data_IF_330605954356
#
_entry.id   IF_330605954356
#
_cell.length_a   1.000
_cell.length_b   1.000
_cell.length_c   1.000
_cell.angle_alpha   90.00
_cell.angle_beta   90.00
_cell.angle_gamma   90.00
#
_symmetry.space_group_name_H-M   'P 1'
#
loop_
_entity.id
_entity.type
_entity.pdbx_description
1 polymer ?
#
# COMPACT_ATOMS: atom_id res chain seq x y z
N UNK A 1 8.23 1.99 -2.95
CA UNK A 1 7.35 1.66 -3.40
C UNK A 1 6.14 2.88 -3.94
N UNK A 2 6.51 4.00 -3.33
CA UNK A 2 5.75 5.14 -3.77
C UNK A 2 6.16 5.83 -5.57
N UNK A 3 7.18 5.36 -5.60
CA UNK A 3 8.13 5.73 -7.15
C UNK A 3 6.75 4.90 -7.89
N UNK A 4 7.24 3.78 -8.05
CA UNK A 4 6.25 2.77 -8.50
C UNK A 4 4.80 3.00 -8.91
N UNK A 5 4.05 3.41 -7.71
CA UNK A 5 2.38 3.96 -7.58
C UNK A 5 2.52 5.43 -8.52
N UNK A 6 3.28 6.31 -8.23
CA UNK A 6 3.37 7.33 -8.84
C UNK A 6 3.92 7.40 -10.33
N UNK A 7 4.21 6.65 -10.99
CA UNK A 7 5.34 5.93 -12.43
C UNK A 7 3.44 5.22 -13.02
N UNK A 8 2.64 4.91 -12.55
CA UNK A 8 1.24 4.28 -12.77
C UNK A 8 1.30 4.91 -14.04
N UNK A 9 0.74 4.36 -15.00
CA UNK A 9 0.46 4.90 -16.38
C UNK A 9 -1.56 4.47 -16.19
N UNK A 10 -2.20 5.51 -16.65
CA UNK A 10 -3.14 5.18 -16.08
C UNK A 10 -3.93 5.13 -17.77
N UNK A 11 -4.72 3.80 -17.69
CA UNK A 11 -4.90 3.44 -19.51
C UNK A 11 -6.58 3.90 -19.51
N UNK A 12 -7.10 4.51 -20.61
CA UNK A 12 -7.86 4.47 -20.77
C UNK A 12 -8.66 4.60 -22.43
N UNK A 13 -9.88 3.99 -23.02
CA UNK A 13 -10.39 3.68 -24.22
C UNK A 13 -11.90 4.34 -24.37
N UNK A 14 -12.03 4.26 -25.83
CA UNK A 14 -13.13 4.33 -26.26
C UNK A 14 -13.31 3.78 -27.73
N UNK A 15 -13.89 3.21 -27.57
CA UNK A 15 -14.00 1.85 -29.11
C UNK A 15 -15.44 1.17 -29.15
N UNK A 16 -16.32 1.53 -28.51
CA UNK A 16 -17.79 1.39 -28.31
C UNK A 16 -18.35 0.06 -27.88
N UNK A 17 -19.04 -0.45 -27.74
CA UNK A 17 -20.18 -1.75 -27.41
C UNK A 17 -19.12 -2.85 -26.97
N UNK A 18 -18.54 -3.04 -28.19
CA UNK A 18 -18.17 -4.80 -28.62
C UNK A 18 -16.09 -4.22 -29.13
N UNK A 19 -16.18 -3.03 -28.46
CA UNK A 19 -14.00 -2.45 -28.68
C UNK A 19 -13.76 -2.76 -29.90
N UNK A 20 -14.86 -2.59 -30.92
CA UNK A 20 -14.65 -2.28 -32.71
C UNK A 20 -14.90 -1.25 -33.13
N UNK A 21 -15.43 -0.02 -32.40
CA UNK A 21 -16.04 0.90 -33.07
C UNK A 21 -16.88 0.70 -34.59
N UNK A 22 -18.03 -0.64 -34.16
CA UNK A 22 -18.69 -1.17 -35.29
C UNK A 22 -19.71 0.27 -35.34
N UNK A 23 -20.45 0.81 -34.69
CA UNK A 23 -21.79 1.42 -34.52
C UNK A 23 -20.75 2.73 -35.20
N UNK A 24 -19.90 3.26 -34.68
CA UNK A 24 -19.54 4.20 -35.03
C UNK A 24 -19.02 4.12 -36.90
N UNK A 25 -18.44 3.44 -36.90
CA UNK A 25 -18.16 2.67 -38.58
C UNK A 25 -19.39 2.96 -39.28
N UNK A 26 -20.49 2.80 -38.60
CA UNK A 26 -21.79 2.39 -39.27
C UNK A 26 -22.29 4.02 -40.00
N UNK A 27 -22.14 4.73 -38.69
CA UNK A 27 -22.89 6.09 -38.83
C UNK A 27 -22.03 6.76 -39.51
N UNK A 28 -20.73 7.08 -39.31
CA UNK A 28 -19.78 7.64 -40.14
C UNK A 28 -18.33 7.13 -40.81
N UNK A 29 -18.70 5.99 -41.60
CA UNK A 29 -17.58 5.31 -42.38
C UNK A 29 -16.47 5.97 -42.83
N UNK A 30 -16.38 7.28 -42.73
CA UNK A 30 -15.31 7.95 -43.35
C UNK A 30 -14.67 8.36 -42.22
N UNK A 31 -14.72 8.31 -41.29
CA UNK A 31 -13.70 8.98 -39.94
C UNK A 31 -12.63 8.24 -39.65
N UNK A 32 -11.92 8.21 -39.00
CA UNK A 32 -10.82 7.30 -38.71
C UNK A 32 -10.55 7.88 -37.29
N UNK A 33 -11.53 6.80 -36.72
CA UNK A 33 -12.27 6.63 -34.88
C UNK A 33 -11.16 5.81 -34.32
N UNK A 34 -9.94 5.68 -34.66
CA UNK A 34 -8.63 5.22 -34.14
C UNK A 34 -8.01 6.32 -33.23
N UNK A 35 -8.18 7.32 -34.29
CA UNK A 35 -7.24 8.72 -33.91
C UNK A 35 -8.28 9.41 -33.13
N UNK A 36 -9.48 9.55 -33.42
CA UNK A 36 -10.51 10.22 -32.58
C UNK A 36 -10.63 9.55 -31.30
N UNK A 37 -10.44 8.38 -31.01
CA UNK A 37 -10.94 7.59 -30.13
C UNK A 37 -9.67 7.75 -29.00
N UNK A 38 -8.23 7.83 -29.89
CA UNK A 38 -6.85 8.78 -29.02
C UNK A 38 -6.81 9.94 -28.39
N UNK A 39 -7.27 10.80 -29.35
CA UNK A 39 -7.22 12.10 -28.99
C UNK A 39 -7.71 12.51 -28.11
N UNK A 40 -9.01 11.66 -27.78
CA UNK A 40 -10.31 12.00 -26.41
C UNK A 40 -9.42 11.27 -25.54
N UNK A 41 -9.09 10.15 -25.71
CA UNK A 41 -8.56 9.45 -24.07
C UNK A 41 -6.95 10.47 -23.81
N UNK A 42 -6.39 10.63 -24.17
CA UNK A 42 -5.04 11.84 -24.04
C UNK A 42 -5.44 12.79 -23.85
N UNK A 43 -6.52 13.76 -24.28
CA UNK A 43 -7.14 14.83 -24.10
C UNK A 43 -7.57 14.77 -22.46
N UNK A 44 -7.99 13.83 -21.78
CA UNK A 44 -8.20 13.26 -20.41
C UNK A 44 -6.95 13.15 -19.71
N UNK A 45 -5.85 13.34 -19.99
CA UNK A 45 -4.58 12.97 -19.14
C UNK A 45 -4.38 11.23 -19.62
N UNK A 46 -4.88 10.47 -20.17
CA UNK A 46 -4.46 9.00 -20.14
C UNK A 46 -3.99 8.83 -21.23
N UNK A 47 -3.07 7.21 -20.75
CA UNK A 47 -2.40 6.57 -21.87
C UNK A 47 -4.11 5.92 -22.55
N UNK A 48 -3.81 6.10 -24.35
CA UNK A 48 -4.68 5.38 -24.83
C UNK A 48 -4.44 3.91 -25.24
N UNK A 49 -5.34 2.88 -24.61
CA UNK A 49 -5.42 1.55 -25.07
C UNK A 49 -6.24 1.01 -26.34
N UNK A 50 -5.93 0.96 -27.25
CA UNK A 50 -6.53 0.83 -28.53
C UNK A 50 -6.85 -0.62 -28.47
N UNK A 51 -6.45 -1.35 -27.83
CA UNK A 51 -7.06 -3.28 -28.44
C UNK A 51 -7.95 -3.87 -26.82
N UNK A 52 -9.46 -3.23 -26.67
CA UNK A 52 -9.65 -3.54 -25.63
C UNK A 52 -11.26 -4.63 -26.03
N UNK A 53 -12.11 -5.15 -25.23
CA UNK A 53 -13.46 -5.11 -25.42
C UNK A 53 -14.23 -4.05 -25.22
N UNK A 54 -15.51 -4.60 -24.81
CA UNK A 54 -16.60 -3.42 -24.57
C UNK A 54 -16.16 -2.34 -22.97
N UNK A 55 -15.04 -2.99 -22.44
CA UNK A 55 -14.69 -2.22 -21.54
C UNK A 55 -12.58 -2.05 -21.35
N UNK A 56 -11.78 -1.47 -20.76
CA UNK A 56 -10.72 -1.24 -20.72
C UNK A 56 -9.91 -2.73 -19.70
N UNK A 57 -9.36 -3.64 -19.94
CA UNK A 57 -8.97 -4.38 -19.54
C UNK A 57 -8.03 -3.51 -18.02
N UNK A 58 -8.62 -4.01 -16.96
CA UNK A 58 -8.35 -3.84 -15.66
C UNK A 58 -6.64 -3.93 -15.40
N UNK A 59 -5.62 -4.87 -15.68
CA UNK A 59 -4.66 -5.32 -15.67
C UNK A 59 -3.36 -4.22 -15.05
N UNK A 60 -3.63 -3.15 -15.89
CA UNK A 60 -3.02 -2.06 -14.97
C UNK A 60 -3.37 -1.63 -13.62
N UNK A 61 -4.48 -1.64 -13.40
CA UNK A 61 -5.18 -1.54 -12.06
C UNK A 61 -4.74 -2.60 -11.08
N UNK A 62 -4.53 -4.00 -11.22
CA UNK A 62 -3.99 -4.93 -10.38
C UNK A 62 -2.45 -4.82 -10.39
N UNK A 63 -2.04 -4.10 -10.81
CA UNK A 63 -0.45 -3.76 -10.90
C UNK A 63 -0.55 -2.28 -10.04
N UNK A 64 -1.38 -1.41 -10.05
CA UNK A 64 -1.35 -1.00 -8.96
C UNK A 64 -1.30 -1.27 -7.66
N UNK A 65 -2.83 -2.33 -7.46
CA UNK A 65 -3.47 -2.05 -5.86
C UNK A 65 -2.52 -3.55 -5.61
N UNK A 66 -1.77 -4.02 -6.34
CA UNK A 66 -0.44 -5.03 -5.89
C UNK A 66 1.01 -4.29 -5.19
N UNK A 67 0.89 -3.02 -5.89
CA UNK A 67 2.17 -2.20 -5.61
C UNK A 67 1.84 -1.60 -4.50
N UNK A 68 0.46 -0.46 -3.99
CA UNK A 68 -0.17 -0.07 -3.04
C UNK A 68 -0.30 -1.20 -1.97
N UNK A 69 -0.65 -2.76 -2.13
CA UNK A 69 -0.54 -3.54 -0.99
C UNK A 69 0.63 -4.02 -0.55
N UNK A 70 2.17 -4.46 -1.35
CA UNK A 70 3.07 -3.87 -0.71
C UNK A 70 3.37 -3.10 0.04
N UNK A 71 3.35 -1.57 0.08
CA UNK A 71 3.45 -0.35 0.70
C UNK A 71 3.05 -1.18 1.96
N UNK A 72 1.62 -1.14 2.47
CA UNK A 72 0.95 -1.51 3.34
C UNK A 72 1.29 -2.60 4.15
N UNK A 73 2.22 -3.64 3.80
CA UNK A 73 2.96 -4.38 4.06
C UNK A 73 4.06 -3.92 4.86
N UNK A 74 4.73 -3.45 4.02
CA UNK A 74 6.53 -2.93 4.53
C UNK A 74 5.63 -1.37 6.13
N UNK A 75 4.41 -0.88 5.62
CA UNK A 75 3.95 -0.11 6.66
C UNK A 75 3.69 -0.35 7.97
N UNK A 76 2.93 -1.75 7.55
CA UNK A 76 2.24 -2.36 9.02
C UNK A 76 3.75 -3.20 9.76
N UNK A 77 5.02 -4.27 9.32
CA UNK A 77 5.99 -4.50 9.75
C UNK A 77 6.62 -3.22 10.78
N UNK A 78 6.67 -2.00 10.13
CA UNK A 78 7.38 -0.86 10.63
C UNK A 78 6.21 -0.62 12.06
N UNK A 79 4.93 -0.57 12.28
CA UNK A 79 3.74 -0.39 13.34
C UNK A 79 4.03 -1.58 14.01
N UNK A 80 4.52 -3.03 13.40
CA UNK A 80 5.16 -3.95 14.65
C UNK A 80 6.22 -4.13 14.92
N UNK A 81 7.02 -3.23 14.83
CA UNK A 81 8.27 -3.12 15.09
C UNK A 81 8.34 -2.03 16.19
N UNK A 82 7.88 -1.49 15.96
CA UNK A 82 7.60 0.19 17.19
C UNK A 82 6.64 -0.38 18.23
N UNK A 83 5.91 -1.41 17.88
CA UNK A 83 4.70 -1.92 18.76
C UNK A 83 6.05 -2.62 19.79
N UNK A 84 6.54 -3.39 19.15
CA UNK A 84 7.74 -4.09 20.14
C UNK A 84 8.65 -3.31 21.02
N UNK A 85 9.32 -2.57 20.16
CA UNK A 85 10.37 -1.29 21.36
C UNK A 85 9.45 -1.03 22.03
N UNK A 86 8.56 -0.20 21.84
CA UNK A 86 7.59 0.22 23.05
C UNK A 86 7.34 -0.70 24.44
N UNK A 87 7.22 -2.28 23.89
CA UNK A 87 6.54 -3.47 24.87
C UNK A 87 8.18 -3.50 25.45
N UNK A 88 9.60 -3.29 24.86
CA UNK A 88 10.34 -3.26 25.67
C UNK A 88 11.05 -2.44 26.23
N UNK A 89 10.15 -1.37 26.02
CA UNK A 89 10.61 -0.10 27.02
C UNK A 89 11.67 0.81 26.11
N UNK A 90 12.17 0.49 25.06
CA UNK A 90 12.65 1.14 24.15
C UNK A 90 12.88 2.35 23.46
N UNK A 91 11.24 2.88 23.63
CA UNK A 91 10.24 3.61 22.80
C UNK A 91 8.88 4.05 23.98
N UNK A 92 8.61 5.24 24.16
CA UNK A 92 8.35 5.64 25.42
C UNK A 92 6.80 6.69 24.45
N UNK A 93 5.19 6.67 24.25
CA UNK A 93 4.42 7.11 24.00
C UNK A 93 4.15 8.15 24.74
N UNK A 94 3.83 9.49 24.28
CA UNK A 94 3.61 11.05 25.19
C UNK A 94 2.03 10.55 25.08
N UNK A 95 1.50 10.78 26.20
CA UNK A 95 -0.21 10.63 26.38
C UNK A 95 -0.67 11.91 26.19
N UNK A 96 -0.37 12.95 26.46
CA UNK A 96 -0.69 14.29 25.26
C UNK A 96 -1.01 14.19 24.18
N UNK A 97 -0.08 13.55 23.53
CA UNK A 97 -0.37 12.90 22.09
C UNK A 97 -1.37 11.56 21.88
N UNK A 98 -1.50 11.11 22.44
CA UNK A 98 -2.69 9.78 22.04
C UNK A 98 -4.09 10.22 22.80
N UNK A 99 -4.35 11.13 23.06
CA UNK A 99 -5.67 11.86 23.70
C UNK A 99 -6.06 10.65 24.63
N UNK A 100 -5.85 9.75 24.92
CA UNK A 100 -6.41 8.80 26.12
C UNK A 100 -5.68 7.39 26.62
N UNK A 101 -5.94 6.94 27.69
CA UNK A 101 -5.24 5.98 28.70
C UNK A 101 -5.68 4.67 28.32
N UNK A 102 -6.71 4.42 27.09
CA UNK A 102 -6.91 3.19 26.11
C UNK A 102 -7.64 2.69 27.24
N UNK A 103 -7.57 2.50 28.62
CA UNK A 103 -8.83 1.82 29.17
C UNK A 103 -9.33 2.56 30.32
N UNK A 104 -11.11 2.36 30.62
CA UNK A 104 -11.39 2.85 32.00
C UNK A 104 -11.29 1.98 33.03
N UNK A 105 -10.83 0.95 32.95
CA UNK A 105 -10.54 -0.24 34.00
C UNK A 105 -9.29 -0.69 34.54
N UNK A 106 -8.59 0.04 33.70
CA UNK A 106 -6.99 0.05 34.15
C UNK A 106 -5.88 0.72 33.70
N UNK A 107 -5.93 2.08 34.42
CA UNK A 107 -5.56 3.54 33.95
C UNK A 107 -4.11 2.99 34.01
N UNK A 108 -3.27 2.13 34.36
CA UNK A 108 -2.01 1.49 34.44
C UNK A 108 -1.69 1.42 32.64
N UNK A 109 -2.79 0.71 31.93
CA UNK A 109 -2.62 0.19 30.41
C UNK A 109 -2.39 1.06 29.68
N UNK A 110 -1.06 1.55 29.08
CA UNK A 110 -1.36 2.19 27.81
C UNK A 110 -1.14 1.85 26.32
N UNK A 111 -2.13 1.29 25.71
CA UNK A 111 -2.35 0.42 24.69
C UNK A 111 -0.97 1.66 23.55
N UNK A 112 -0.09 0.90 22.49
CA UNK A 112 0.34 1.46 21.13
C UNK A 112 -1.23 1.70 20.15
N UNK A 113 -2.26 2.04 20.55
CA UNK A 113 -3.42 1.90 19.37
C UNK A 113 -2.90 2.50 18.24
N UNK A 114 -1.95 3.78 18.43
CA UNK A 114 -2.36 4.24 17.09
C UNK A 114 -1.68 3.22 15.65
N UNK A 115 -0.89 2.45 16.29
CA UNK A 115 0.09 1.24 15.53
C UNK A 115 -0.74 0.29 15.33
N UNK A 116 -1.29 -0.43 16.43
CA UNK A 116 -2.69 -1.29 16.62
C UNK A 116 -3.83 -0.91 15.48
N UNK A 117 -4.11 0.36 15.55
CA UNK A 117 -5.56 0.59 14.60
C UNK A 117 -4.45 0.98 13.34
N UNK A 118 -3.08 1.11 12.96
CA UNK A 118 -2.68 1.04 11.75
C UNK A 118 -2.55 -0.16 11.41
N UNK A 119 -2.06 -1.29 12.12
CA UNK A 119 -1.99 -2.45 11.54
C UNK A 119 -3.26 -3.43 11.03
N UNK A 120 -4.16 -3.20 12.16
CA UNK A 120 -5.83 -3.82 11.56
C UNK A 120 -6.08 -2.73 10.11
N UNK A 121 -6.21 -1.52 10.26
CA UNK A 121 -6.57 -0.96 8.98
C UNK A 121 -5.83 -1.06 7.32
N UNK A 122 -4.06 -1.75 7.64
CA UNK A 122 -3.44 -2.01 6.62
C UNK A 122 -3.89 -4.02 6.37
N UNK A 123 -4.12 -4.45 7.26
CA UNK A 123 -4.50 -5.76 6.96
C UNK A 123 -5.98 -5.93 6.35
N UNK A 124 -6.71 -5.17 6.38
CA UNK A 124 -8.36 -5.02 5.63
C UNK A 124 -8.20 -4.68 4.06
N UNK A 125 -7.16 -3.66 4.42
CA UNK A 125 -6.29 -2.48 2.73
C UNK A 125 -6.12 -3.68 2.00
N UNK A 126 -5.00 -4.51 2.77
CA UNK A 126 -4.51 -5.49 1.95
C UNK A 126 -5.32 -6.72 1.44
N UNK A 127 -6.60 -7.25 1.87
CA UNK A 127 -7.14 -8.47 1.87
C UNK A 127 -8.02 -7.49 0.18
N UNK A 128 -8.66 -6.54 0.52
CA UNK A 128 -9.31 -6.08 -0.51
C UNK A 128 -8.52 -5.65 -1.59
N UNK A 129 -7.39 -4.98 -1.40
CA UNK A 129 -6.52 -4.73 -2.56
C UNK A 129 -6.21 -6.03 -3.46
N UNK A 130 -5.95 -7.15 -2.68
CA UNK A 130 -5.44 -8.67 -2.95
C UNK A 130 -6.88 -9.08 -3.98
N UNK A 131 -7.84 -8.89 -3.13
CA UNK A 131 -9.27 -9.31 -4.06
C UNK A 131 -9.74 -8.46 -5.15
N UNK A 132 -9.43 -7.64 -5.21
CA UNK A 132 -9.21 -6.35 -6.82
C UNK A 132 -8.68 -6.77 -7.88
N UNK A 133 -7.21 -6.92 -7.28
CA UNK A 133 -6.23 -7.65 -8.01
C UNK A 133 -6.57 -8.55 -8.90
N UNK A 134 -6.66 -9.70 -8.30
CA UNK A 134 -7.12 -10.96 -8.75
C UNK A 134 -7.91 -11.20 -9.31
N UNK A 135 -9.11 -10.11 -9.16
CA UNK A 135 -10.84 -10.54 -9.55
C UNK A 135 -10.55 -9.64 -11.12
N UNK A 136 -10.45 -8.84 -11.15
CA UNK A 136 -10.59 -7.31 -12.29
C UNK A 136 -9.92 -7.96 -13.56
N UNK A 137 -8.50 -8.25 -13.61
CA UNK A 137 -8.06 -9.38 -14.50
C UNK A 137 -8.43 -10.18 -14.96
N UNK A 138 -9.62 -10.59 -15.10
CA UNK A 138 -10.68 -11.96 -15.64
C UNK A 138 -12.04 -11.30 -16.08
N UNK A 139 -12.07 -11.13 -17.58
CA UNK A 139 -12.97 -10.99 -17.76
C UNK A 139 -14.09 -12.22 -18.74
N UNK A 140 -14.97 -11.88 -19.28
CA UNK A 140 -15.83 -13.30 -19.93
C UNK A 140 -16.21 -12.82 -21.42
N UNK A 141 -15.80 -13.24 -22.29
CA UNK A 141 -16.54 -12.70 -23.92
C UNK A 141 -16.12 -11.26 -23.90
N UNK A 142 -17.00 -10.75 -24.17
CA UNK A 142 -17.14 -9.19 -24.12
C UNK A 142 -16.84 -8.11 -23.11
N UNK A 143 -17.87 -8.40 -21.96
CA UNK A 143 -17.28 -8.26 -20.22
C UNK A 143 -18.59 -9.09 -20.02
N UNK A 144 -18.16 -9.39 -18.42
CA UNK A 144 -19.51 -10.29 -17.33
C UNK A 144 -19.15 -9.00 -16.29
N UNK A 145 -20.25 -8.99 -15.34
CA UNK A 145 -20.54 -7.88 -14.59
C UNK A 145 -19.57 -8.29 -13.51
N UNK A 146 -18.60 -8.99 -13.20
CA UNK A 146 -18.21 -9.47 -12.05
C UNK A 146 -17.35 -8.25 -11.50
N UNK A 147 -16.70 -7.58 -11.90
CA UNK A 147 -15.82 -5.89 -12.00
C UNK A 147 -17.10 -4.92 -11.52
N UNK A 148 -17.90 -5.04 -11.86
CA UNK A 148 -18.78 -3.84 -11.07
C UNK A 148 -19.56 -3.70 -9.64
N UNK A 149 -19.31 -5.26 -9.42
CA UNK A 149 -19.29 -5.75 -8.09
C UNK A 149 -18.22 -4.93 -6.94
N UNK A 150 -17.12 -6.10 -7.72
CA UNK A 150 -15.61 -5.87 -6.93
C UNK A 150 -15.05 -4.52 -6.82
N UNK A 151 -14.97 -3.75 -7.76
CA UNK A 151 -14.76 -2.11 -7.85
C UNK A 151 -15.34 -1.23 -7.03
N UNK A 152 -16.86 -1.51 -6.41
CA UNK A 152 -17.07 -0.64 -5.43
C UNK A 152 -16.51 -0.58 -4.31
N UNK A 153 -15.81 -1.25 -4.42
CA UNK A 153 -14.42 -1.53 -2.67
C UNK A 153 -13.39 -0.71 -2.76
N UNK A 154 -13.19 -0.31 -4.40
CA UNK A 154 -11.73 0.24 -4.51
C UNK A 154 -11.74 1.51 -3.33
N UNK A 155 -12.45 2.71 -3.46
CA UNK A 155 -12.28 3.57 -1.68
C UNK A 155 -12.38 3.68 -0.74
N UNK A 156 -13.14 2.17 -0.96
CA UNK A 156 -12.79 1.65 1.00
C UNK A 156 -11.42 0.70 1.21
N UNK A 157 -10.93 0.35 0.36
CA UNK A 157 -9.28 -0.06 0.23
C UNK A 157 -8.04 0.67 0.44
N UNK A 158 -8.39 1.74 -0.14
CA UNK A 158 -7.74 2.52 -0.21
C UNK A 158 -7.88 3.71 1.04
N UNK A 159 -9.29 3.84 1.78
CA UNK A 159 -9.38 4.35 2.82
C UNK A 159 -8.64 3.84 3.92
N UNK A 160 -8.67 2.81 3.90
CA UNK A 160 -8.22 1.55 5.08
C UNK A 160 -6.68 2.31 5.16
N UNK A 161 -6.07 1.80 3.95
CA UNK A 161 -4.59 2.28 3.75
C UNK A 161 -4.09 3.81 3.79
N UNK A 162 -5.16 5.11 3.74
CA UNK A 162 -5.10 6.51 4.14
C UNK A 162 -5.22 6.61 5.88
N UNK A 163 -6.08 5.61 6.29
CA UNK A 163 -5.94 5.82 7.85
C UNK A 163 -5.75 5.30 8.42
N UNK A 164 -4.88 4.20 8.28
CA UNK A 164 -3.85 3.60 8.76
C UNK A 164 -2.18 4.23 8.41
N UNK A 165 -1.85 5.22 7.39
CA UNK A 165 -0.83 5.98 7.21
C UNK A 165 -0.61 6.52 8.24
N UNK A 166 -2.09 7.21 8.26
CA UNK A 166 -1.93 8.62 9.08
C UNK A 166 -1.87 8.41 10.58
N UNK A 167 -2.69 7.44 11.01
CA UNK A 167 -2.24 6.77 12.44
C UNK A 167 -1.02 6.63 12.77
N UNK A 168 0.07 5.57 11.59
CA UNK A 168 1.07 5.28 12.12
C UNK A 168 2.23 6.94 12.03
N UNK A 169 1.72 7.42 10.96
CA UNK A 169 2.51 8.77 11.60
C UNK A 169 2.31 9.39 12.37
N UNK A 170 1.09 9.76 12.93
CA UNK A 170 0.78 10.39 14.74
C UNK A 170 1.90 9.39 15.67
N UNK A 171 1.34 8.37 15.24
CA UNK A 171 1.95 7.62 16.32
C UNK A 171 3.58 7.97 16.64
N UNK A 172 4.33 7.79 15.41
CA UNK A 172 5.56 8.35 15.43
C UNK A 172 5.89 9.42 15.85
N UNK A 173 4.87 10.51 15.21
CA UNK A 173 4.99 11.87 16.17
C UNK A 173 4.87 11.97 17.26
N UNK A 174 4.20 10.89 18.01
CA UNK A 174 4.31 10.83 19.28
C UNK A 174 5.00 10.00 20.14
N UNK A 175 6.17 9.52 19.78
CA UNK A 175 7.06 8.84 20.49
C UNK A 175 7.97 9.19 21.46
N UNK A 176 9.00 9.01 22.14
CA UNK A 176 10.17 9.75 22.82
C UNK A 176 11.14 8.07 23.05
N UNK A 177 12.20 8.29 22.82
CA UNK A 177 13.46 6.99 22.84
C UNK A 177 13.61 7.41 23.85
N UNK A 178 14.10 6.45 24.92
CA UNK A 178 14.82 5.79 26.25
C UNK A 178 16.43 5.03 25.66
N UNK A 179 17.12 6.21 26.01
CA UNK A 179 18.14 6.17 25.72
C UNK A 179 18.65 5.02 27.02
N UNK A 180 18.61 5.48 27.76
CA UNK A 180 19.05 5.05 29.21
C UNK A 180 18.84 3.28 29.02
N UNK A 181 17.69 3.17 28.73
CA UNK A 181 17.30 1.36 28.47
C UNK A 181 17.67 0.72 26.98
N UNK A 182 18.10 1.52 26.38
CA UNK A 182 18.97 1.20 25.21
C UNK A 182 20.24 0.88 25.59
N UNK A 183 20.96 1.48 26.55
CA UNK A 183 22.60 1.68 26.85
C UNK A 183 22.64 0.41 27.88
N UNK A 184 21.25 -0.10 28.66
CA UNK A 184 21.17 -1.26 29.51
C UNK A 184 21.41 -2.01 29.04
N UNK A 185 20.46 -2.65 28.12
CA UNK A 185 20.69 -3.79 27.27
C UNK A 185 21.44 -3.90 26.54
N UNK A 186 22.36 -3.41 25.70
CA UNK A 186 23.42 -3.28 25.01
C UNK A 186 24.45 -3.16 25.71
N UNK A 187 24.99 -2.67 26.73
CA UNK A 187 26.05 -3.22 28.25
C UNK A 187 25.69 -4.57 28.54
N UNK A 188 24.39 -4.97 28.63
CA UNK A 188 24.34 -6.40 29.42
C UNK A 188 24.32 -7.38 28.61
N UNK A 189 24.52 -7.36 26.62
CA UNK A 189 24.33 -8.17 25.49
C UNK A 189 25.43 -7.64 24.89
N UNK A 190 26.87 -8.07 25.68
CA UNK A 190 27.71 -8.15 24.48
C UNK A 190 28.12 -9.24 23.85
N UNK A 191 27.29 -10.42 23.48
CA UNK A 191 26.83 -11.16 22.16
C UNK A 191 26.59 -10.00 20.79
N UNK A 192 26.40 -9.34 20.80
CA UNK A 192 26.30 -8.82 19.72
C UNK A 192 27.28 -8.24 19.17
N UNK A 193 28.38 -8.04 19.47
CA UNK A 193 29.69 -7.40 18.69
C UNK A 193 30.65 -8.87 18.43
N UNK A 194 29.83 -9.99 18.49
CA UNK A 194 30.51 -11.13 18.03
C UNK A 194 31.09 -11.06 16.69
N UNK A 195 30.30 -10.52 15.15
CA UNK A 195 30.42 -10.38 13.79
C UNK A 195 31.21 -9.37 14.09
N UNK A 196 30.75 -8.05 14.73
CA UNK A 196 32.02 -7.39 14.36
C UNK A 196 33.82 -7.43 14.74
N UNK A 197 33.76 -8.60 15.77
CA UNK A 197 35.03 -8.77 16.53
C UNK A 197 35.75 -9.64 15.60
N UNK A 198 34.91 -10.65 15.00
CA UNK A 198 35.19 -11.71 13.69
C UNK A 198 35.84 -10.40 12.58
N UNK A 199 35.04 -9.43 12.06
CA UNK A 199 35.21 -8.85 11.27
C UNK A 199 36.69 -8.03 10.96
N UNK A 200 36.46 -7.31 12.39
CA UNK A 200 38.00 -7.08 12.84
C UNK A 200 39.22 -8.10 12.56
N UNK A 201 38.94 -9.09 13.23
CA UNK A 201 39.94 -10.29 13.58
C UNK A 201 40.46 -10.64 11.67
N UNK A 202 39.52 -10.80 11.15
CA UNK A 202 39.63 -11.06 9.65
C UNK A 202 40.64 -9.54 9.21
N UNK A 203 39.80 -8.55 9.20
CA UNK A 203 40.72 -7.33 8.25
C UNK A 203 42.41 -7.50 9.17
N UNK A 204 42.10 -7.78 10.35
CA UNK A 204 43.65 -7.66 10.44
C UNK A 204 44.99 -9.16 10.34
N UNK A 205 44.28 -10.17 9.73
CA UNK A 205 44.81 -11.19 9.24
C UNK A 205 44.67 -12.02 10.35
N UNK A 206 44.20 -11.99 11.35
CA UNK A 206 44.44 -12.96 12.67
C UNK A 206 42.75 -14.52 12.58
N UNK A 207 44.04 -15.60 12.40
CA UNK A 207 43.25 -16.71 12.18
C UNK A 207 42.07 -16.37 12.99
N UNK A 208 40.62 -16.82 12.65
CA UNK A 208 39.61 -16.94 14.09
C UNK A 208 39.42 -18.78 14.27
#
# INVERSE_FOLDING_TARGET
>A
QVRRVEATEYLGKINGATGTFGAHVVSVPGADWQAVGRGFVEHLGLTWNPLTTQIESHDWQAELYSDVARFNRIAHNLATDVWTYISLGYFHQRLSAQGSTGSSTMPHKVNPIRFENGEANLEISCSLLDTLAATLVTSRLQRDLTDSTTQRNVGVALGHSLLAVDNIRRGLAGLDVDRARLEEDLEATWEVLGEPVQQAMRAAAVAG
#
